data_IF_216327287915
#
_entry.id   IF_216327287915
#
_cell.length_a   1.000
_cell.length_b   1.000
_cell.length_c   1.000
_cell.angle_alpha   90.00
_cell.angle_beta   90.00
_cell.angle_gamma   90.00
#
_symmetry.space_group_name_H-M   'P 1'
#
loop_
_entity.id
_entity.type
_entity.pdbx_description
1 polymer ?
#
# COMPACT_ATOMS: atom_id res chain seq x y z
N UNK A 1 30.49 -14.88 -1.41
CA UNK A 1 29.06 -15.67 -1.48
C UNK A 1 28.68 -14.62 -2.35
N UNK A 2 28.25 -15.57 -3.86
CA UNK A 2 27.23 -14.50 -5.03
C UNK A 2 25.64 -14.07 -4.05
N UNK A 3 25.24 -12.71 -4.12
CA UNK A 3 24.06 -12.39 -3.60
C UNK A 3 22.98 -13.57 -4.65
N UNK A 4 22.29 -13.79 -3.48
CA UNK A 4 20.95 -14.82 -4.55
C UNK A 4 19.67 -14.83 -3.60
N UNK A 5 18.33 -14.69 -4.10
CA UNK A 5 17.41 -14.94 -3.61
C UNK A 5 16.74 -13.25 -3.62
N UNK A 6 15.49 -13.31 -2.97
CA UNK A 6 14.60 -11.82 -2.63
C UNK A 6 14.39 -11.43 -1.40
N UNK A 7 15.03 -10.36 -1.00
CA UNK A 7 14.30 -10.05 0.55
C UNK A 7 13.25 -9.11 0.79
N UNK A 8 12.14 -9.32 1.31
CA UNK A 8 10.99 -8.26 1.39
C UNK A 8 11.49 -7.43 3.19
N UNK A 9 11.17 -6.46 2.76
CA UNK A 9 10.26 -5.97 4.17
C UNK A 9 9.29 -5.68 4.52
N UNK A 10 8.56 -6.28 5.58
CA UNK A 10 7.13 -6.63 5.89
C UNK A 10 6.28 -5.60 6.81
N UNK A 11 5.41 -5.27 6.37
CA UNK A 11 4.71 -4.30 7.34
C UNK A 11 3.48 -4.67 7.97
N UNK A 12 3.10 -5.04 9.39
CA UNK A 12 1.95 -5.80 10.21
C UNK A 12 0.86 -4.85 10.35
N UNK A 13 -0.76 -5.39 10.31
CA UNK A 13 -1.05 -4.46 10.46
C UNK A 13 -2.22 -5.76 11.50
N UNK A 14 -2.11 -5.42 12.85
CA UNK A 14 -3.08 -6.02 13.76
C UNK A 14 -2.67 -7.47 14.07
N UNK A 15 -1.18 -7.38 13.73
CA UNK A 15 -0.15 -9.12 13.35
C UNK A 15 -0.38 -9.90 12.41
N UNK A 16 -1.70 -8.82 11.87
CA UNK A 16 -1.05 -10.07 10.25
C UNK A 16 -0.27 -8.84 9.09
N UNK A 17 -0.09 -9.36 7.44
CA UNK A 17 0.30 -8.70 7.03
C UNK A 17 -0.65 -8.00 5.73
N UNK A 18 0.07 -6.59 6.04
CA UNK A 18 -0.72 -5.58 5.19
C UNK A 18 -0.75 -6.29 4.14
N UNK A 19 -1.76 -5.80 2.88
CA UNK A 19 -1.70 -6.41 1.34
C UNK A 19 -0.70 -6.26 0.84
N UNK A 20 -0.08 -4.83 1.02
CA UNK A 20 1.32 -4.41 0.02
C UNK A 20 2.28 -5.29 0.17
N UNK A 21 2.38 -5.61 1.64
CA UNK A 21 3.19 -6.91 2.44
C UNK A 21 3.06 -8.28 1.50
N UNK A 22 2.21 -8.91 1.31
CA UNK A 22 1.97 -9.82 0.78
C UNK A 22 1.69 -9.97 -0.62
N UNK A 23 1.74 -8.94 -1.62
CA UNK A 23 1.89 -7.93 -3.10
C UNK A 23 3.34 -8.47 -2.76
N UNK A 24 4.49 -8.04 -2.52
CA UNK A 24 5.73 -8.04 -2.24
C UNK A 24 6.12 -9.64 -2.09
N UNK A 25 5.47 -10.34 -1.71
CA UNK A 25 5.79 -11.73 -1.02
C UNK A 25 5.63 -12.17 -1.92
N UNK A 26 4.28 -12.37 -3.16
CA UNK A 26 3.86 -12.65 -4.17
C UNK A 26 5.01 -12.76 -5.29
N UNK A 27 5.55 -10.74 -5.29
CA UNK A 27 6.64 -10.54 -6.11
C UNK A 27 7.82 -11.30 -6.07
N UNK A 28 8.10 -11.20 -4.76
CA UNK A 28 9.64 -11.91 -4.12
C UNK A 28 9.91 -13.44 -4.71
N UNK A 29 8.38 -14.08 -4.94
CA UNK A 29 8.52 -15.80 -5.38
C UNK A 29 8.46 -15.78 -6.84
N UNK A 30 7.85 -14.63 -7.62
CA UNK A 30 8.10 -14.26 -9.33
C UNK A 30 9.51 -14.47 -9.20
N UNK A 31 10.15 -13.32 -8.71
CA UNK A 31 11.36 -12.97 -9.26
C UNK A 31 12.61 -14.14 -8.49
N UNK A 32 12.36 -15.07 -7.33
CA UNK A 32 12.71 -15.79 -6.48
C UNK A 32 13.01 -17.40 -8.22
N UNK A 33 11.74 -17.29 -8.45
CA UNK A 33 11.75 -18.61 -9.67
C UNK A 33 12.49 -18.28 -10.84
N UNK A 34 12.55 -17.25 -11.06
CA UNK A 34 13.43 -16.57 -12.21
C UNK A 34 15.31 -16.03 -11.75
N UNK A 35 15.35 -15.75 -11.03
CA UNK A 35 16.66 -15.76 -10.63
C UNK A 35 17.68 -16.66 -9.53
N UNK A 36 16.57 -17.51 -8.97
CA UNK A 36 16.95 -18.50 -8.13
C UNK A 36 17.29 -18.24 -6.35
N UNK A 37 17.31 -19.07 -5.88
CA UNK A 37 17.74 -18.53 -4.26
C UNK A 37 16.27 -18.27 -3.77
N UNK A 38 16.52 -17.84 -2.16
CA UNK A 38 15.38 -18.10 -0.84
C UNK A 38 14.35 -16.67 -1.50
N UNK A 39 13.01 -16.87 -1.27
CA UNK A 39 12.51 -15.80 -0.52
C UNK A 39 12.36 -15.85 1.10
N UNK A 40 13.18 -14.13 1.37
CA UNK A 40 13.39 -13.85 2.90
C UNK A 40 11.89 -12.65 3.31
N UNK A 41 11.62 -12.88 4.25
CA UNK A 41 10.57 -11.74 4.97
C UNK A 41 11.86 -11.06 6.05
N UNK A 42 11.51 -9.68 6.21
CA UNK A 42 12.32 -8.94 7.31
C UNK A 42 10.97 -8.79 7.99
N UNK A 43 10.65 -8.76 9.66
CA UNK A 43 9.44 -8.26 10.04
C UNK A 43 9.63 -8.29 11.84
N UNK A 44 10.54 -6.88 11.77
CA UNK A 44 11.18 -6.91 13.14
C UNK A 44 10.33 -6.95 14.55
N UNK A 45 9.03 -6.76 14.37
CA UNK A 45 8.24 -7.01 15.48
C UNK A 45 7.61 -8.17 15.23
N UNK A 46 7.76 -9.29 14.44
CA UNK A 46 6.92 -10.24 14.13
C UNK A 46 7.50 -11.39 15.33
N UNK A 47 5.82 -12.07 16.41
CA UNK A 47 5.67 -13.54 16.65
C UNK A 47 5.81 -14.23 15.92
N UNK A 48 5.52 -15.45 16.53
CA UNK A 48 5.47 -16.73 15.87
C UNK A 48 4.30 -17.31 15.33
N UNK A 49 3.42 -16.10 15.45
CA UNK A 49 2.01 -15.88 14.20
C UNK A 49 1.94 -15.38 13.20
N UNK A 50 2.47 -14.12 13.74
CA UNK A 50 3.09 -13.12 11.83
C UNK A 50 3.73 -14.07 11.06
N UNK A 51 4.99 -14.77 12.12
CA UNK A 51 5.83 -15.49 11.00
C UNK A 51 5.42 -16.40 10.23
N UNK A 52 4.72 -17.26 10.95
CA UNK A 52 3.73 -18.60 10.67
C UNK A 52 3.14 -17.95 8.84
N UNK A 53 2.09 -16.41 8.87
CA UNK A 53 1.60 -16.00 8.13
C UNK A 53 2.68 -15.98 7.00
N UNK A 54 3.23 -14.75 7.21
CA UNK A 54 4.33 -15.00 6.30
C UNK A 54 4.66 -16.32 5.17
N UNK A 55 5.10 -17.08 5.91
CA UNK A 55 5.40 -18.19 5.58
C UNK A 55 4.23 -18.97 4.36
N UNK A 56 3.05 -18.98 5.08
CA UNK A 56 1.99 -19.17 4.41
C UNK A 56 1.24 -18.63 3.30
N UNK A 57 1.89 -17.19 3.17
CA UNK A 57 1.94 -16.57 1.39
C UNK A 57 3.68 -16.55 0.76
N UNK A 58 3.98 -17.28 1.22
CA UNK A 58 5.28 -17.63 0.29
C UNK A 58 6.93 -17.30 1.07
N UNK A 59 6.90 -16.81 1.77
CA UNK A 59 8.71 -16.79 2.70
C UNK A 59 9.42 -18.21 2.96
N UNK A 60 10.34 -18.46 2.68
CA UNK A 60 11.24 -19.41 2.64
C UNK A 60 11.86 -19.40 4.20
N UNK A 61 12.57 -17.84 5.00
CA UNK A 61 12.65 -17.28 6.12
C UNK A 61 12.27 -16.74 6.24
N UNK A 62 11.51 -16.25 7.82
CA UNK A 62 11.40 -15.09 8.28
C UNK A 62 12.32 -14.64 9.12
N UNK A 63 13.39 -13.36 9.06
CA UNK A 63 14.00 -13.02 10.13
C UNK A 63 13.11 -11.79 11.03
N UNK A 64 13.38 -11.94 12.35
CA UNK A 64 12.55 -11.31 12.95
C UNK A 64 13.84 -10.68 14.60
N UNK A 65 13.58 -9.63 15.46
CA UNK A 65 14.33 -9.50 16.43
C UNK A 65 13.89 -10.22 17.50
N UNK A 66 12.66 -10.66 17.76
CA UNK A 66 12.06 -11.11 19.07
C UNK A 66 12.02 -10.11 19.88
N UNK A 67 11.84 -8.69 19.63
CA UNK A 67 11.45 -7.41 20.80
C UNK A 67 9.97 -6.63 20.66
N UNK A 68 8.81 -6.75 21.29
CA UNK A 68 7.62 -6.22 21.27
C UNK A 68 7.90 -5.30 21.15
N UNK A 69 8.56 -4.20 21.08
CA UNK A 69 9.26 -2.68 21.14
C UNK A 69 9.32 -2.28 19.53
N UNK A 70 9.23 -3.28 18.72
CA UNK A 70 9.80 -3.38 17.36
C UNK A 70 8.38 -3.65 16.38
N UNK A 71 7.35 -3.93 17.09
CA UNK A 71 5.85 -4.06 16.64
C UNK A 71 5.55 -3.01 15.46
N UNK A 72 5.76 -2.02 16.22
CA UNK A 72 5.74 -0.40 15.76
C UNK A 72 7.16 0.52 15.09
N UNK A 73 6.57 1.09 13.43
CA UNK A 73 8.41 1.22 13.50
C UNK A 73 8.94 2.93 13.78
N UNK A 74 10.48 2.46 13.97
CA UNK A 74 11.29 3.04 14.30
C UNK A 74 12.29 3.13 13.79
N UNK A 75 12.83 4.26 12.90
CA UNK A 75 13.69 4.28 11.60
C UNK A 75 14.89 3.85 12.35
N UNK A 76 15.69 4.13 13.75
CA UNK A 76 16.93 3.76 13.69
C UNK A 76 17.09 2.09 13.75
N UNK A 77 15.96 1.62 14.69
CA UNK A 77 15.76 0.09 15.54
C UNK A 77 15.46 -0.81 13.89
N UNK A 78 14.33 -0.30 13.53
CA UNK A 78 13.98 -0.88 12.28
C UNK A 78 15.30 -0.94 11.08
N UNK A 79 16.25 0.08 10.65
CA UNK A 79 16.67 0.19 9.97
C UNK A 79 18.20 0.02 10.14
N UNK A 80 18.55 -1.00 11.20
CA UNK A 80 19.29 -1.72 12.21
C UNK A 80 18.81 -3.40 11.67
N UNK A 81 17.68 -3.51 12.07
CA UNK A 81 17.04 -4.72 11.97
C UNK A 81 17.39 -5.34 10.63
N UNK A 82 16.77 -4.69 9.66
CA UNK A 82 16.81 -4.75 8.46
C UNK A 82 18.10 -4.87 7.79
N UNK A 83 18.70 -4.33 8.12
CA UNK A 83 20.62 -4.70 7.92
C UNK A 83 21.37 -5.22 8.20
N UNK A 84 20.71 -5.88 9.64
CA UNK A 84 21.71 -7.30 10.27
C UNK A 84 20.82 -8.40 9.09
N UNK A 85 19.20 -8.77 9.35
CA UNK A 85 18.66 -9.39 8.40
C UNK A 85 19.16 -9.76 6.85
N UNK A 86 19.61 -8.22 6.09
CA UNK A 86 19.87 -8.23 4.74
C UNK A 86 21.43 -8.82 4.61
N UNK A 87 22.36 -8.90 5.51
CA UNK A 87 23.42 -9.08 5.11
C UNK A 87 23.56 -10.49 5.87
N UNK A 88 22.68 -10.76 6.79
CA UNK A 88 22.29 -12.31 6.90
C UNK A 88 21.90 -13.15 5.46
N UNK A 89 20.69 -12.87 4.97
CA UNK A 89 20.29 -13.23 3.79
C UNK A 89 21.05 -13.08 2.11
N UNK A 90 22.21 -11.93 2.26
CA UNK A 90 23.08 -12.25 1.25
C UNK A 90 21.88 -11.77 -0.18
N UNK A 91 20.72 -11.05 -0.25
CA UNK A 91 19.83 -11.10 -1.19
C UNK A 91 20.46 -10.65 -2.36
N UNK A 92 19.57 -10.79 -3.81
CA UNK A 92 20.03 -10.07 -4.69
C UNK A 92 19.54 -8.13 -4.79
N UNK A 93 18.39 -8.55 -4.33
CA UNK A 93 17.23 -6.96 -4.02
C UNK A 93 16.25 -7.36 -2.82
N UNK A 94 16.44 -6.23 -2.06
CA UNK A 94 15.35 -5.64 -0.83
C UNK A 94 14.09 -5.09 -1.66
N UNK A 95 13.26 -5.48 -1.08
CA UNK A 95 11.80 -4.88 -1.46
C UNK A 95 11.00 -4.34 -0.78
N UNK A 96 10.70 -3.20 -0.46
CA UNK A 96 9.97 -2.41 0.57
C UNK A 96 8.69 -1.97 0.42
N UNK A 97 7.76 -1.91 0.75
CA UNK A 97 6.38 -1.05 0.61
C UNK A 97 6.51 0.49 0.57
N UNK A 98 6.21 1.18 -0.57
CA UNK A 98 6.35 2.68 -0.55
C UNK A 98 5.13 3.39 -0.04
N UNK A 99 5.07 3.10 1.43
CA UNK A 99 4.57 3.58 2.70
C UNK A 99 4.85 4.71 2.98
N UNK A 100 5.18 5.53 4.23
CA UNK A 100 5.44 6.40 4.61
C UNK A 100 6.64 5.90 5.67
N UNK A 101 6.35 4.60 6.34
CA UNK A 101 7.66 4.31 6.72
C UNK A 101 8.76 3.64 5.68
N UNK A 102 8.58 2.89 4.36
CA UNK A 102 9.13 2.49 3.55
C UNK A 102 10.01 3.75 3.03
N UNK A 103 9.65 4.62 2.63
CA UNK A 103 9.72 5.95 2.18
C UNK A 103 10.92 6.77 3.11
N UNK A 104 10.88 6.42 4.31
CA UNK A 104 12.00 6.61 5.22
C UNK A 104 13.04 5.83 5.36
N UNK A 105 12.68 4.20 5.26
CA UNK A 105 13.59 2.91 5.72
C UNK A 105 14.43 2.71 4.46
N UNK A 106 13.94 2.87 3.38
CA UNK A 106 14.57 2.36 2.08
C UNK A 106 16.13 3.06 1.69
N UNK A 107 16.09 4.66 2.06
CA UNK A 107 16.86 5.36 1.58
C UNK A 107 18.21 4.89 2.60
N UNK A 108 17.60 4.72 4.20
CA UNK A 108 18.62 4.97 4.93
C UNK A 108 19.04 3.17 5.11
N UNK A 109 18.56 1.91 4.48
CA UNK A 109 18.71 0.82 4.05
C UNK A 109 19.42 0.76 2.99
N UNK A 110 19.31 1.08 2.34
CA UNK A 110 20.46 1.43 0.82
C UNK A 110 21.61 2.05 0.94
N UNK A 111 21.54 3.31 1.27
CA UNK A 111 22.98 3.94 2.46
C UNK A 111 24.03 2.58 3.01
N UNK A 112 23.19 1.90 4.03
CA UNK A 112 24.10 1.09 4.93
C UNK A 112 24.32 0.16 4.44
N UNK A 113 24.08 -0.66 2.86
CA UNK A 113 23.94 -1.72 1.89
C UNK A 113 25.17 -1.22 1.29
N UNK A 114 25.71 -0.08 1.11
CA UNK A 114 26.64 0.62 -0.25
C UNK A 114 25.55 0.54 -1.77
N UNK A 115 24.12 0.67 -1.55
CA UNK A 115 23.61 0.76 -2.59
C UNK A 115 22.86 2.12 -2.66
N UNK A 116 22.60 2.21 -3.90
CA UNK A 116 21.12 3.24 -4.27
C UNK A 116 20.08 3.06 -4.33
N UNK A 117 18.79 3.25 -4.16
CA UNK A 117 17.57 2.99 -4.12
C UNK A 117 16.37 3.38 -5.33
N UNK A 118 15.86 2.76 -5.77
CA UNK A 118 14.91 3.10 -6.98
C UNK A 118 13.16 2.98 -5.63
N UNK A 119 12.46 4.27 -5.85
CA UNK A 119 11.29 4.94 -4.86
C UNK A 119 10.40 4.64 -5.56
N UNK A 120 9.53 4.19 -5.24
CA UNK A 120 7.68 4.47 -5.78
C UNK A 120 7.83 3.59 -6.68
N UNK A 121 8.05 2.47 -6.94
CA UNK A 121 8.40 1.81 -8.42
C UNK A 121 7.37 0.99 -8.55
N UNK A 122 6.29 0.91 -10.29
CA UNK A 122 5.66 0.45 -10.54
C UNK A 122 5.33 -0.98 -10.79
N UNK A 123 6.93 -1.09 -11.56
CA UNK A 123 7.10 -2.86 -12.57
C UNK A 123 8.72 -2.85 -11.54
N UNK A 124 8.79 -4.57 -11.64
CA UNK A 124 10.35 -4.60 -11.11
C UNK A 124 10.19 -6.26 -11.91
N UNK A 125 11.30 -5.60 -12.83
CA UNK A 125 11.40 -7.34 -13.85
C UNK A 125 12.42 -8.15 -13.54
N UNK A 126 13.00 -9.01 -14.10
CA UNK A 126 13.84 -9.53 -14.38
C UNK A 126 14.62 -9.90 -15.94
N UNK A 127 15.42 -9.90 -16.44
CA UNK A 127 15.88 -10.41 -17.59
C UNK A 127 17.53 -10.84 -17.78
N UNK A 128 17.33 -12.03 -17.32
CA UNK A 128 18.69 -12.84 -17.41
C UNK A 128 18.69 -12.79 -15.98
N UNK A 129 20.00 -12.20 -15.26
CA UNK A 129 20.66 -11.84 -13.96
C UNK A 129 20.36 -10.69 -13.71
N UNK A 130 19.94 -10.07 -14.54
CA UNK A 130 19.80 -8.47 -14.25
C UNK A 130 18.10 -8.05 -13.84
N UNK A 131 18.25 -6.93 -12.90
CA UNK A 131 16.81 -6.64 -12.18
C UNK A 131 16.73 -5.25 -12.95
N UNK A 132 15.48 -4.79 -13.34
CA UNK A 132 15.07 -3.52 -14.04
C UNK A 132 13.63 -3.20 -13.16
N UNK A 133 13.87 -1.86 -12.52
CA UNK A 133 12.94 -0.71 -11.69
C UNK A 133 12.35 0.13 -12.58
N UNK A 134 11.03 -0.42 -12.44
CA UNK A 134 10.27 1.03 -13.39
C UNK A 134 9.59 1.84 -12.47
N UNK A 135 10.03 3.22 -12.48
CA UNK A 135 8.71 4.15 -11.56
C UNK A 135 8.36 5.12 -12.45
N UNK A 136 7.36 6.11 -12.05
CA UNK A 136 6.61 7.28 -12.71
C UNK A 136 7.52 8.44 -12.19
N UNK A 137 7.92 9.37 -13.40
CA UNK A 137 8.12 10.80 -13.28
C UNK A 137 7.64 11.70 -13.23
N UNK A 138 8.40 12.42 -13.10
CA UNK A 138 6.88 13.91 -13.78
C UNK A 138 5.83 14.04 -13.87
N UNK A 139 4.99 13.77 -12.08
CA UNK A 139 3.74 13.20 -11.57
C UNK A 139 2.98 12.22 -12.65
N UNK A 140 4.11 11.67 -13.11
CA UNK A 140 3.35 10.37 -14.02
C UNK A 140 3.33 10.20 -15.49
N UNK A 141 3.74 11.52 -16.40
CA UNK A 141 3.85 11.14 -17.50
C UNK A 141 5.28 10.92 -18.20
N UNK A 142 5.95 10.49 -17.07
CA UNK A 142 7.14 9.27 -17.89
C UNK A 142 7.65 8.48 -16.97
N UNK A 143 7.89 7.29 -17.30
CA UNK A 143 8.36 6.23 -16.71
C UNK A 143 10.16 6.04 -17.44
N UNK A 144 10.73 6.06 -16.17
CA UNK A 144 12.40 5.90 -15.57
C UNK A 144 12.45 4.28 -15.37
N UNK A 145 13.32 3.65 -16.07
CA UNK A 145 13.55 2.27 -15.75
C UNK A 145 15.34 2.01 -15.47
N UNK A 146 15.24 1.81 -14.26
CA UNK A 146 16.60 1.78 -13.28
C UNK A 146 17.62 0.57 -13.25
N UNK A 147 18.42 0.35 -13.41
CA UNK A 147 19.15 -1.24 -12.94
C UNK A 147 20.65 -0.43 -12.25
N UNK A 148 20.59 -1.50 -11.14
CA UNK A 148 21.93 -1.41 -9.79
C UNK A 148 23.28 -2.05 -10.46
N UNK A 149 24.35 -1.64 -10.16
CA UNK A 149 25.37 -2.16 -10.31
C UNK A 149 26.43 -2.44 -9.56
N UNK A 150 25.33 -2.24 -7.85
CA UNK A 150 25.96 -2.91 -6.64
C UNK A 150 25.32 -4.08 -6.24
N UNK A 151 26.24 -4.84 -5.45
CA UNK A 151 25.85 -6.26 -4.96
C UNK A 151 24.37 -6.78 -4.72
N UNK A 152 23.78 -5.68 -4.52
CA UNK A 152 21.96 -5.42 -3.70
C UNK A 152 21.51 -4.02 -3.96
N UNK A 153 20.34 -4.52 -4.99
CA UNK A 153 19.46 -3.49 -4.99
C UNK A 153 18.24 -3.06 -4.50
N UNK A 154 18.32 -1.61 -3.47
CA UNK A 154 16.94 -1.59 -2.77
C UNK A 154 15.89 -0.76 -3.37
N UNK A 155 14.82 -1.20 -3.65
CA UNK A 155 13.36 -0.50 -4.14
C UNK A 155 11.98 -0.47 -3.16
N UNK A 156 11.11 0.52 -3.68
CA UNK A 156 10.23 0.54 -2.78
C UNK A 156 9.44 0.36 -3.80
N UNK A 157 7.91 -0.53 -3.72
CA UNK A 157 6.90 -0.82 -4.62
C UNK A 157 5.66 -0.08 -4.27
N UNK A 158 5.04 0.40 -5.24
CA UNK A 158 3.62 0.93 -4.66
C UNK A 158 3.03 -0.20 -4.56
N UNK A 159 1.53 -0.16 -3.51
CA UNK A 159 0.46 -0.85 -3.67
C UNK A 159 -0.50 -1.19 -4.88
N UNK A 160 -0.82 -2.72 -5.08
CA UNK A 160 -1.86 -2.60 -6.30
C UNK A 160 -0.83 -2.99 -7.74
N UNK A 161 0.30 -3.06 -7.63
CA UNK A 161 1.24 -3.28 -8.67
C UNK A 161 1.00 -4.79 -9.07
N UNK A 162 0.96 -5.37 -8.05
CA UNK A 162 1.29 -6.95 -8.27
C UNK A 162 0.38 -7.80 -7.48
N UNK A 163 -0.17 -8.62 -7.94
CA UNK A 163 -0.94 -10.02 -6.76
C UNK A 163 -0.51 -10.55 -5.78
N UNK A 164 -1.23 -10.48 -4.75
CA UNK A 164 -0.83 -11.67 -3.59
C UNK A 164 -0.78 -12.89 -4.06
N UNK A 165 0.20 -13.62 -3.19
CA UNK A 165 -0.44 -15.31 -3.54
C UNK A 165 -1.72 -15.72 -2.22
N UNK A 166 -2.09 -16.93 -3.16
CA UNK A 166 -3.14 -17.71 -2.06
C UNK A 166 -2.19 -17.71 -1.18
N UNK A 167 -2.68 -17.94 0.00
CA UNK A 167 -2.35 -18.67 1.25
C UNK A 167 -2.62 -20.10 1.37
N UNK A 168 -1.30 -20.33 1.40
CA UNK A 168 -1.00 -22.19 1.43
C UNK A 168 -0.06 -22.07 2.84
N UNK A 169 -1.66 -22.40 4.23
CA UNK A 169 -1.52 -23.34 5.54
C UNK A 169 -0.06 -24.22 5.72
N UNK A 170 -0.62 -25.16 4.80
CA UNK A 170 0.88 -26.22 4.87
C UNK A 170 2.36 -25.48 4.08
N UNK A 171 2.37 -24.55 4.16
CA UNK A 171 3.84 -24.25 3.85
C UNK A 171 4.72 -24.30 4.85
N UNK A 172 5.93 -24.60 4.85
CA UNK A 172 6.97 -24.61 5.57
C UNK A 172 8.20 -23.56 5.48
N UNK A 173 8.75 -23.20 6.60
CA UNK A 173 9.65 -22.28 6.36
C UNK A 173 10.60 -22.21 8.09
N UNK A 174 11.30 -21.15 7.44
CA UNK A 174 12.42 -20.97 8.78
C UNK A 174 12.25 -19.75 9.67
N UNK A 175 12.25 -19.81 10.45
CA UNK A 175 12.36 -18.26 11.45
C UNK A 175 13.47 -18.45 12.23
N UNK A 176 14.53 -16.93 11.81
CA UNK A 176 15.67 -16.39 12.28
C UNK A 176 15.68 -14.89 13.19
N UNK A 177 16.17 -15.30 14.33
CA UNK A 177 15.96 -14.04 15.31
C UNK A 177 17.67 -13.37 15.05
N UNK A 178 17.30 -12.02 14.95
CA UNK A 178 18.72 -11.61 14.45
C UNK A 178 18.50 -10.43 15.43
N UNK A 179 20.22 -10.91 16.12
CA UNK A 179 20.83 -9.45 17.20
C UNK A 179 20.60 -8.30 16.90
N UNK A 180 19.88 -7.71 17.82
CA UNK A 180 20.15 -6.42 17.17
C UNK A 180 21.57 -5.38 18.23
N UNK A 181 21.91 -4.46 18.02
CA UNK A 181 22.65 -3.12 18.78
C UNK A 181 21.56 -1.80 18.64
N UNK A 182 21.22 -2.11 19.72
CA UNK A 182 20.25 -1.05 20.14
C UNK A 182 20.58 0.16 20.66
N UNK A 183 22.11 0.08 20.99
CA UNK A 183 22.49 1.52 22.05
C UNK A 183 22.63 2.47 20.37
N UNK A 184 22.04 2.47 19.02
CA UNK A 184 21.78 3.54 18.12
C UNK A 184 20.53 3.93 18.19
N UNK A 185 20.19 3.73 19.08
CA UNK A 185 18.81 4.54 18.92
C UNK A 185 18.86 6.08 19.54
N UNK A 186 18.22 7.03 18.61
CA UNK A 186 18.32 8.07 18.90
C UNK A 186 17.38 8.85 19.31
N UNK A 187 16.00 8.59 18.85
CA UNK A 187 14.75 8.90 19.42
C UNK A 187 13.85 8.06 19.66
N UNK A 188 12.81 8.59 20.50
CA UNK A 188 11.54 7.53 20.96
C UNK A 188 10.24 7.94 20.63
N UNK A 189 9.62 7.06 20.59
CA UNK A 189 8.19 7.59 20.24
C UNK A 189 7.54 8.23 21.64
N UNK A 190 7.13 9.02 21.87
CA UNK A 190 6.37 9.55 23.47
C UNK A 190 4.83 9.44 23.31
N UNK A 191 4.54 9.91 22.49
CA UNK A 191 3.18 9.65 22.34
C UNK A 191 2.74 9.35 20.87
N UNK A 192 1.50 8.43 20.62
CA UNK A 192 0.65 7.96 19.41
C UNK A 192 -0.75 8.70 19.23
N UNK A 193 -1.09 9.74 18.99
CA UNK A 193 -2.38 9.66 18.38
C UNK A 193 -3.15 9.23 17.35
N UNK A 194 -4.01 8.02 17.62
CA UNK A 194 -4.88 7.51 16.34
C UNK A 194 -6.07 8.48 16.49
N UNK A 195 -6.53 9.01 15.16
CA UNK A 195 -7.08 9.19 14.32
C UNK A 195 -8.25 8.18 14.54
N UNK A 196 -9.45 8.41 15.18
CA UNK A 196 -10.70 7.22 15.57
C UNK A 196 -11.06 7.08 14.29
N UNK A 197 -11.48 7.82 12.86
CA UNK A 197 -11.35 7.85 12.09
C UNK A 197 -11.91 6.62 10.86
N UNK A 198 -12.45 5.76 11.74
CA UNK A 198 -12.88 4.43 10.68
C UNK A 198 -12.70 3.10 10.91
N UNK A 199 -13.39 2.44 10.71
CA UNK A 199 -13.25 0.72 11.09
C UNK A 199 -12.17 0.20 10.35
N UNK A 200 -11.72 0.79 8.96
CA UNK A 200 -10.73 -0.12 7.97
C UNK A 200 -9.92 1.21 7.33
N UNK A 201 -9.28 1.07 7.30
CA UNK A 201 -7.65 1.91 7.03
C UNK A 201 -8.14 1.97 5.27
N UNK A 202 -7.80 3.25 4.46
CA UNK A 202 -7.66 3.56 3.16
C UNK A 202 -6.70 2.62 2.40
N UNK A 203 -5.78 2.40 3.02
CA UNK A 203 -4.74 1.48 2.36
C UNK A 203 -5.11 0.14 2.04
N UNK A 204 -5.77 -0.69 3.05
CA UNK A 204 -6.28 -1.68 3.29
C UNK A 204 -7.43 -1.93 2.44
N UNK A 205 -8.40 -0.57 2.50
CA UNK A 205 -9.96 -1.05 1.99
C UNK A 205 -10.10 -1.48 0.60
N UNK A 206 -10.96 -2.60 0.25
CA UNK A 206 -11.10 -3.01 -0.92
C UNK A 206 -12.44 -2.13 -1.76
N UNK A 207 -12.74 -1.45 -0.81
CA UNK A 207 -13.58 -0.39 -1.71
C UNK A 207 -13.44 0.92 -0.68
N UNK A 208 -13.71 2.30 -1.63
CA UNK A 208 -12.89 3.53 -1.31
C UNK A 208 -14.42 4.11 -2.05
N UNK A 209 -14.94 5.15 -0.59
CA UNK A 209 -16.26 6.12 -1.34
C UNK A 209 -15.25 7.35 -1.33
N UNK A 210 -14.63 8.54 -2.19
CA UNK A 210 -13.80 9.48 -1.55
C UNK A 210 -14.78 10.74 -2.04
N UNK A 211 -14.88 11.92 -1.14
CA UNK A 211 -15.29 13.27 -1.51
C UNK A 211 -14.34 13.98 -1.85
N UNK A 212 -14.78 15.26 -2.74
CA UNK A 212 -14.18 16.12 -3.60
C UNK A 212 -14.69 17.38 -3.07
N UNK A 213 -14.11 18.72 -3.17
CA UNK A 213 -14.36 20.09 -3.33
C UNK A 213 -15.82 19.80 -3.59
N UNK A 214 -16.47 19.45 -4.59
CA UNK A 214 -17.74 19.17 -4.79
C UNK A 214 -18.78 18.89 -3.80
N UNK A 215 -18.65 18.08 -2.75
CA UNK A 215 -19.55 18.26 -1.96
C UNK A 215 -19.86 19.33 -0.92
N UNK A 216 -19.19 20.15 -1.16
CA UNK A 216 -19.67 21.68 -1.11
C UNK A 216 -20.37 22.04 0.50
N UNK A 217 -18.79 21.30 1.78
CA UNK A 217 -19.30 21.29 3.14
C UNK A 217 -18.82 19.79 3.67
N UNK A 218 -18.60 19.62 4.81
CA UNK A 218 -18.49 18.75 5.82
C UNK A 218 -19.77 17.23 5.91
N UNK A 219 -21.15 18.37 5.77
CA UNK A 219 -22.18 17.46 5.38
C UNK A 219 -22.37 16.15 4.27
N UNK A 220 -21.62 16.46 3.16
CA UNK A 220 -21.46 15.45 2.37
C UNK A 220 -20.71 14.17 2.71
N UNK A 221 -19.66 14.60 3.33
CA UNK A 221 -18.93 13.32 3.92
C UNK A 221 -20.17 12.03 4.92
N UNK A 222 -21.11 12.61 5.79
CA UNK A 222 -21.73 12.07 6.63
C UNK A 222 -22.65 11.05 4.73
N UNK A 223 -22.92 11.48 3.99
CA UNK A 223 -23.43 10.80 2.78
C UNK A 223 -22.85 9.75 2.07
N UNK A 224 -21.27 10.41 2.42
CA UNK A 224 -20.42 9.35 1.84
C UNK A 224 -20.17 8.37 2.45
N UNK A 225 -20.28 8.20 4.38
CA UNK A 225 -20.15 7.15 5.32
C UNK A 225 -21.11 6.68 4.98
N UNK A 226 -22.18 6.58 4.88
CA UNK A 226 -23.44 5.75 4.54
C UNK A 226 -23.21 4.76 3.44
N UNK A 227 -23.10 5.64 2.43
CA UNK A 227 -22.50 4.50 1.20
C UNK A 227 -21.11 3.53 1.31
N UNK A 228 -20.11 4.24 1.67
CA UNK A 228 -19.07 3.57 2.03
C UNK A 228 -19.33 2.21 3.50
N UNK A 229 -20.30 2.27 4.37
CA UNK A 229 -20.69 1.64 5.24
C UNK A 229 -21.14 0.19 4.46
N UNK A 230 -22.45 0.74 3.50
CA UNK A 230 -23.24 -0.43 2.76
C UNK A 230 -22.44 -0.99 2.14
N UNK A 231 -21.10 -0.59 1.52
CA UNK A 231 -19.96 -1.47 0.47
C UNK A 231 -19.07 -2.18 1.35
N UNK A 232 -19.06 -2.08 2.88
CA UNK A 232 -17.78 -2.45 4.01
C UNK A 232 -16.89 -1.24 3.40
N UNK A 233 -16.69 -0.48 2.90
CA UNK A 233 -15.63 0.37 2.66
C UNK A 233 -15.06 1.28 3.27
N UNK A 234 -13.98 2.32 3.36
CA UNK A 234 -13.26 3.20 4.15
C UNK A 234 -13.87 4.69 3.28
N UNK A 235 -13.73 5.40 3.80
CA UNK A 235 -14.53 6.69 3.13
C UNK A 235 -12.89 7.78 2.98
N UNK A 236 -12.82 8.38 1.86
CA UNK A 236 -11.46 9.46 1.58
C UNK A 236 -11.77 10.63 1.20
N UNK A 237 -10.60 11.12 0.86
CA UNK A 237 -10.90 12.81 0.42
C UNK A 237 -9.58 13.19 -0.43
N UNK A 238 -10.32 13.55 -1.33
CA UNK A 238 -9.22 14.73 -2.26
C UNK A 238 -8.84 15.69 -1.13
N UNK A 239 -7.61 16.75 -1.25
CA UNK A 239 -6.77 17.29 -1.16
C UNK A 239 -7.43 18.57 -0.27
N UNK A 240 -8.53 18.73 -1.07
CA UNK A 240 -9.18 20.54 -0.75
C UNK A 240 -10.24 20.18 0.23
N UNK A 241 -11.09 19.49 0.38
CA UNK A 241 -11.78 19.00 1.62
C UNK A 241 -10.85 19.04 2.59
N UNK A 242 -9.70 18.59 3.06
CA UNK A 242 -8.97 18.61 4.20
C UNK A 242 -8.37 19.74 4.22
N UNK A 243 -7.85 20.27 3.94
CA UNK A 243 -7.21 22.00 3.47
C UNK A 243 -7.88 22.83 4.08
N UNK A 244 -9.61 22.13 3.43
CA UNK A 244 -10.82 23.30 4.43
C UNK A 244 -11.63 23.26 5.87
N UNK A 245 -10.65 21.68 6.22
CA UNK A 245 -11.16 21.22 8.13
C UNK A 245 -12.22 20.43 7.43
N UNK A 246 -12.98 20.21 6.19
CA UNK A 246 -14.43 19.26 6.27
C UNK A 246 -13.96 17.82 6.54
N UNK A 247 -12.75 17.40 6.86
CA UNK A 247 -12.35 15.95 7.07
C UNK A 247 -10.95 16.25 7.37
N UNK A 248 -10.29 14.67 8.08
CA UNK A 248 -9.19 14.76 8.41
C UNK A 248 -8.09 14.62 7.55
N UNK A 249 -7.33 14.92 7.45
CA UNK A 249 -6.00 14.92 6.46
C UNK A 249 -5.32 13.39 6.77
N UNK A 250 -6.07 12.42 7.62
CA UNK A 250 -5.30 11.15 7.54
C UNK A 250 -6.62 10.70 6.45
N UNK A 251 -7.41 11.00 5.77
CA UNK A 251 -8.57 10.64 4.78
C UNK A 251 -7.82 11.30 3.76
N UNK A 252 -6.90 12.02 3.17
CA UNK A 252 -6.18 12.39 2.18
C UNK A 252 -5.55 11.04 0.97
N UNK A 253 -6.57 11.43 0.11
CA UNK A 253 -5.96 10.95 -1.39
C UNK A 253 -5.19 11.77 -2.08
N UNK A 254 -4.16 10.77 -2.48
CA UNK A 254 -3.41 11.73 -3.80
C UNK A 254 -1.61 11.82 -3.52
N UNK A 255 -1.25 12.19 -4.48
CA UNK A 255 0.40 12.77 -4.58
C UNK A 255 1.41 12.98 -3.17
N UNK A 256 0.47 13.71 -2.30
CA UNK A 256 0.92 14.01 -1.40
C UNK A 256 -0.05 13.71 -0.22
N UNK A 257 -0.81 12.67 0.04
CA UNK A 257 -2.09 11.78 0.50
C UNK A 257 -1.33 10.31 0.65
N UNK A 258 -2.13 9.48 1.22
CA UNK A 258 -2.46 8.13 1.08
C UNK A 258 -2.14 7.77 -0.64
N UNK A 259 -1.83 6.69 -0.65
CA UNK A 259 -1.64 5.57 -2.25
C UNK A 259 -2.86 4.90 -2.04
N UNK A 260 -3.66 4.08 -2.85
CA UNK A 260 -4.80 3.42 -2.74
C UNK A 260 -5.14 2.86 -3.66
N UNK A 261 -5.30 1.25 -3.74
CA UNK A 261 -5.45 0.51 -4.86
C UNK A 261 -6.58 -0.31 -4.78
N UNK A 262 -7.95 0.47 -4.50
CA UNK A 262 -9.17 -0.53 -4.29
C UNK A 262 -9.87 -1.26 -4.83
N UNK A 263 -10.28 -2.06 -5.16
CA UNK A 263 -11.14 -2.86 -6.20
C UNK A 263 -12.22 -1.95 -6.68
N UNK A 264 -12.75 -1.43 -5.98
CA UNK A 264 -14.06 -0.10 -6.28
C UNK A 264 -13.27 1.09 -5.80
N UNK A 265 -12.93 2.14 -6.48
CA UNK A 265 -13.36 3.53 -6.11
C UNK A 265 -14.41 4.25 -6.34
N UNK A 266 -14.98 4.99 -5.74
CA UNK A 266 -16.66 5.98 -6.11
C UNK A 266 -15.52 7.39 -5.69
N UNK A 267 -15.79 8.08 -6.84
CA UNK A 267 -15.30 9.46 -6.71
C UNK A 267 -16.32 10.45 -7.20
N UNK A 268 -16.37 10.95 -5.88
CA UNK A 268 -17.79 11.87 -5.85
C UNK A 268 -17.23 13.41 -5.38
N UNK A 269 -17.63 13.89 -6.87
CA UNK A 269 -17.59 15.72 -6.54
C UNK A 269 -16.13 15.87 -6.31
N UNK A 270 -15.17 14.94 -7.12
CA UNK A 270 -13.84 14.83 -7.64
C UNK A 270 -13.31 15.54 -8.60
N UNK A 271 -12.42 16.25 -9.10
CA UNK A 271 -12.36 16.87 -10.40
C UNK A 271 -11.25 15.94 -11.43
N UNK A 272 -10.61 15.09 -11.13
CA UNK A 272 -9.67 14.17 -11.73
C UNK A 272 -8.18 14.93 -11.91
N UNK A 273 -7.86 15.94 -11.09
CA UNK A 273 -6.73 16.87 -11.21
C UNK A 273 -5.33 15.62 -11.23
N UNK A 274 -4.26 15.33 -11.52
CA UNK A 274 -3.63 14.87 -11.47
C UNK A 274 -2.79 14.46 -10.39
N UNK A 275 -2.84 15.41 -9.73
CA UNK A 275 -2.58 15.07 -8.69
C UNK A 275 -3.17 14.27 -7.28
N UNK A 276 -4.58 14.40 -7.59
CA UNK A 276 -5.28 13.52 -6.98
C UNK A 276 -5.34 11.33 -7.64
N UNK A 277 -5.47 11.38 -8.90
CA UNK A 277 -5.10 10.25 -9.86
C UNK A 277 -3.86 10.00 -9.05
N UNK A 278 -2.70 10.48 -8.90
CA UNK A 278 -1.44 9.62 -8.66
C UNK A 278 -1.28 8.82 -7.17
N UNK A 279 -2.61 9.57 -6.38
CA UNK A 279 -3.08 8.46 -5.47
C UNK A 279 -4.09 6.92 -5.39
N UNK A 280 -4.78 7.29 -6.83
CA UNK A 280 -5.80 5.92 -6.81
C UNK A 280 -6.13 6.24 -8.45
N UNK A 281 -5.41 6.53 -9.22
CA UNK A 281 -5.60 6.11 -10.52
C UNK A 281 -4.66 4.09 -10.83
N UNK A 282 -4.32 3.53 -10.29
CA UNK A 282 -4.43 2.15 -9.61
C UNK A 282 -5.77 1.42 -9.40
N UNK A 283 -6.45 2.04 -9.08
CA UNK A 283 -7.84 1.65 -8.36
C UNK A 283 -8.26 0.72 -9.71
N UNK A 284 -8.99 -0.71 -9.20
CA UNK A 284 -9.55 -2.02 -10.34
C UNK A 284 -10.21 -1.29 -11.42
N UNK A 285 -11.48 -0.33 -10.67
CA UNK A 285 -12.55 0.43 -10.77
C UNK A 285 -12.93 1.67 -10.74
N UNK A 286 -13.08 2.72 -11.14
CA UNK A 286 -13.62 3.81 -10.73
C UNK A 286 -14.99 4.00 -11.25
N UNK A 287 -15.65 4.81 -10.14
CA UNK A 287 -16.79 5.44 -10.86
C UNK A 287 -16.76 6.88 -10.72
N UNK A 288 -17.52 7.34 -11.23
CA UNK A 288 -17.33 9.11 -11.07
C UNK A 288 -18.82 9.65 -10.87
N UNK A 289 -18.87 10.44 -9.77
CA UNK A 289 -20.29 11.20 -9.96
C UNK A 289 -19.63 12.65 -9.51
N UNK A 290 -20.07 13.54 -10.62
CA UNK A 290 -19.88 14.78 -10.40
C UNK A 290 -20.99 15.43 -11.50
N UNK A 291 -21.48 16.72 -11.26
CA UNK A 291 -22.37 17.91 -11.65
C UNK A 291 -21.62 18.51 -12.92
N UNK A 292 -20.35 18.37 -13.09
CA UNK A 292 -19.49 18.75 -14.08
C UNK A 292 -19.41 17.87 -15.15
N UNK A 293 -20.12 17.62 -16.56
CA UNK A 293 -20.13 17.04 -17.23
C UNK A 293 -18.60 16.63 -18.21
N UNK A 294 -17.53 17.67 -18.35
CA UNK A 294 -16.46 18.10 -18.38
C UNK A 294 -15.05 17.57 -17.74
N UNK A 295 -15.62 16.93 -16.33
CA UNK A 295 -14.60 16.72 -15.43
C UNK A 295 -13.94 16.03 -15.92
N UNK A 296 -12.24 15.75 -15.23
CA UNK A 296 -11.10 15.09 -16.26
C UNK A 296 -11.21 13.27 -15.53
N UNK A 297 -11.78 13.69 -14.37
CA UNK A 297 -12.56 12.01 -13.78
C UNK A 297 -12.81 11.42 -15.07
N UNK A 298 -13.84 11.26 -15.71
CA UNK A 298 -14.35 10.83 -16.69
C UNK A 298 -13.62 9.91 -17.43
N UNK A 299 -12.29 10.47 -17.76
CA UNK A 299 -11.38 9.69 -18.86
C UNK A 299 -10.76 8.76 -18.07
N UNK A 300 -10.67 8.44 -16.66
CA UNK A 300 -10.17 7.59 -15.77
C UNK A 300 -11.06 6.56 -15.36
N UNK A 301 -12.63 7.21 -15.07
CA UNK A 301 -13.46 6.63 -15.11
C UNK A 301 -14.08 5.07 -15.71
N UNK A 302 -14.28 4.15 -15.42
CA UNK A 302 -15.35 3.01 -16.01
C UNK A 302 -16.95 3.39 -16.09
N UNK A 303 -17.23 3.95 -14.84
CA UNK A 303 -18.51 4.43 -15.17
C UNK A 303 -19.09 5.97 -14.16
N UNK A 304 -19.69 6.88 -15.00
CA UNK A 304 -19.71 8.22 -15.14
C UNK A 304 -21.15 8.46 -14.76
N UNK A 305 -21.54 9.13 -13.50
CA UNK A 305 -23.05 9.78 -13.33
C UNK A 305 -23.10 11.48 -13.16
N UNK A 306 -23.42 11.92 -14.57
CA UNK A 306 -23.68 13.33 -14.45
C UNK A 306 -24.68 13.95 -13.91
N UNK A 307 -24.61 14.41 -12.05
CA UNK A 307 -25.45 14.30 -11.32
C UNK A 307 -25.29 15.02 -9.86
N UNK A 308 -26.05 15.92 -9.29
CA UNK A 308 -26.33 16.06 -7.89
C UNK A 308 -26.00 14.41 -6.74
N UNK A 309 -25.08 14.19 -6.03
CA UNK A 309 -24.18 13.68 -5.05
C UNK A 309 -25.46 13.16 -4.27
N UNK A 310 -26.40 14.06 -4.02
CA UNK A 310 -27.06 14.48 -3.08
C UNK A 310 -28.63 13.48 -3.31
N UNK A 311 -28.97 13.76 -4.81
CA UNK A 311 -29.72 12.78 -5.14
C UNK A 311 -29.36 11.31 -5.70
N UNK A 312 -28.21 11.31 -6.15
CA UNK A 312 -27.62 10.20 -7.01
C UNK A 312 -26.83 9.21 -5.99
N UNK A 313 -26.35 9.13 -4.36
CA UNK A 313 -25.56 8.87 -3.54
C UNK A 313 -26.63 7.92 -2.82
N UNK A 314 -27.90 8.66 -2.54
CA UNK A 314 -28.68 8.46 -1.33
C UNK A 314 -29.46 7.13 -2.88
N UNK A 315 -29.68 7.15 -3.69
CA UNK A 315 -30.84 6.41 -4.85
C UNK A 315 -29.75 5.11 -4.80
N UNK A 316 -28.21 5.12 -4.96
CA UNK A 316 -27.53 4.04 -4.86
C UNK A 316 -27.52 3.17 -3.62
N UNK A 317 -27.59 3.65 -2.92
CA UNK A 317 -27.49 3.26 -1.25
C UNK A 317 -28.85 2.40 -1.15
N UNK A 318 -30.44 2.88 -1.58
CA UNK A 318 -31.40 2.12 -2.04
C UNK A 318 -31.15 0.81 -2.42
N UNK A 319 -30.74 0.97 -3.92
CA UNK A 319 -30.45 -0.14 -4.58
C UNK A 319 -29.40 -0.76 -4.04
N UNK A 320 -28.56 -0.48 -3.72
CA UNK A 320 -27.64 -1.64 -2.66
C UNK A 320 -28.61 -2.27 -1.74
N UNK A 321 -28.81 -2.08 -1.25
CA UNK A 321 -30.02 -2.46 0.17
C UNK A 321 -30.89 -3.27 -0.34
N UNK A 322 -31.91 -3.04 -1.81
CA UNK A 322 -32.48 -3.84 -2.13
C UNK A 322 -32.35 -5.00 -3.10
N UNK A 323 -30.91 -4.81 -3.52
CA UNK A 323 -30.36 -5.72 -4.58
C UNK A 323 -29.45 -7.25 -3.54
N UNK A 324 -29.63 -6.61 -1.92
CA UNK A 324 -28.97 -7.71 -1.19
C UNK A 324 -30.09 -7.96 -0.48
N UNK A 325 -31.44 -7.53 -0.50
CA UNK A 325 -32.42 -8.11 -0.10
C UNK A 325 -33.08 -8.98 -0.95
N UNK A 326 -33.06 -8.99 -2.33
CA UNK A 326 -33.62 -9.46 -3.18
C UNK A 326 -33.04 -10.18 -4.20
N UNK A 327 -31.41 -10.29 -4.24
CA UNK A 327 -30.76 -10.99 -5.37
C UNK A 327 -31.08 -10.32 -6.54
N UNK A 328 -31.99 -9.29 -6.64
CA UNK A 328 -32.39 -8.59 -8.20
C UNK A 328 -32.16 -7.21 -7.97
N UNK A 329 -32.27 -6.36 -9.12
CA UNK A 329 -31.87 -4.76 -9.34
C UNK A 329 -33.75 -4.83 -9.79
N UNK A 330 -34.58 -3.86 -9.65
CA UNK A 330 -35.38 -3.23 -10.83
C UNK A 330 -34.49 -2.68 -11.43
N UNK A 331 -34.63 -3.29 -12.66
CA UNK A 331 -34.38 -2.43 -14.01
C UNK A 331 -35.15 -1.22 -14.51
N UNK A 332 -34.83 0.15 -14.07
CA UNK A 332 -35.72 0.88 -14.62
C UNK A 332 -35.39 1.01 -15.68
#
# INVERSE_FOLDING_TARGET
MNPVGVTIIVELNGGAPTSLSRELLGLARRLAGQLGGPVCAVCPGADGRAAGELIAYGADKVYTAGEPTLAEYDSDVWTACAAAAVRAAHPLAVLIGHTTSGADLAPRLAFRMGSGVATGCVAIEADGSALHFTRPCYGGNVRETVSFKTAVAVATLRAGCYDALERDPQRTGETVTVTLDTAARRARVVERQRDSGGEVRLEDARVIVAGGRGLDGPQGFEVLAELARELNGAVGASRVPCDLGWCSHSMQIGLTGKTVTPELYIAVGISGAGHHMAGCGNARNIVAINTDAEAAIYKDARWGVVGDYRKVVPSLVAAIREFRATGKTETA
#
